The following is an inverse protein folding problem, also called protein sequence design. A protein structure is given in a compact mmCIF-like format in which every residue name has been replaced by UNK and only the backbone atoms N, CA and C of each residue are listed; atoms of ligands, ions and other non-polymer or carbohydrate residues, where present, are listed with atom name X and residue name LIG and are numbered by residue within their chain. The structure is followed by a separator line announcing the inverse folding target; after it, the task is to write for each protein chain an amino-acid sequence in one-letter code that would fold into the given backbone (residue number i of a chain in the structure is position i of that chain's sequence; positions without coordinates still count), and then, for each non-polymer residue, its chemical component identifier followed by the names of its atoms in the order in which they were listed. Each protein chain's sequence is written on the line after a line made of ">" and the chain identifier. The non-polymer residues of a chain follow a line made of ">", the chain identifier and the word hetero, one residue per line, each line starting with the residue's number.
data_IF_211837651622
#
_entry.id   IF_211837651622
#
_cell.length_a   1.000
_cell.length_b   1.000
_cell.length_c   1.000
_cell.angle_alpha   90.00
_cell.angle_beta   90.00
_cell.angle_gamma   90.00
#
_symmetry.space_group_name_H-M   'P 1'
#
loop_
_entity.id
_entity.type
_entity.pdbx_description
1 polymer ?
#
# COMPACT_ATOMS: atom_id res chain seq x y z
N UNK A 1 10.04 4.84 12.23
CA UNK A 1 9.37 4.83 10.57
C UNK A 1 7.95 4.94 10.89
N UNK A 2 7.19 3.97 10.47
CA UNK A 2 5.17 4.07 10.84
C UNK A 2 5.38 3.25 12.26
N UNK A 3 4.54 3.86 13.48
CA UNK A 3 3.85 3.18 14.80
C UNK A 3 2.50 3.50 14.91
N UNK A 4 1.71 2.61 14.96
CA UNK A 4 0.58 2.61 14.86
C UNK A 4 -0.09 1.78 16.47
N UNK A 5 -0.82 2.61 17.10
CA UNK A 5 -1.16 2.60 18.71
C UNK A 5 -2.34 2.59 19.26
N UNK A 6 -3.01 1.18 19.49
CA UNK A 6 -4.52 1.15 19.62
C UNK A 6 -5.50 1.64 18.83
N UNK A 7 -5.04 1.73 17.37
CA UNK A 7 -6.34 2.21 16.43
C UNK A 7 -7.57 1.34 16.39
N UNK A 8 -8.52 2.21 17.18
CA UNK A 8 -9.70 1.90 16.78
C UNK A 8 -10.62 2.53 15.44
N UNK A 9 -11.46 2.15 14.88
CA UNK A 9 -12.16 2.54 13.82
C UNK A 9 -13.90 2.22 13.46
N UNK A 10 -14.36 3.15 13.08
CA UNK A 10 -15.93 2.69 13.03
C UNK A 10 -16.47 3.45 11.59
N UNK A 11 -17.19 2.49 11.42
CA UNK A 11 -18.32 3.15 10.39
C UNK A 11 -19.74 3.50 10.93
N UNK A 12 -20.26 4.43 10.94
CA UNK A 12 -21.33 4.51 11.92
C UNK A 12 -21.09 4.29 13.12
N UNK A 13 -22.32 3.37 13.57
CA UNK A 13 -21.77 2.87 14.86
C UNK A 13 -21.32 1.77 14.89
N UNK A 14 -20.96 0.63 13.76
CA UNK A 14 -20.14 -0.53 13.62
C UNK A 14 -18.65 -0.22 13.62
N UNK A 15 -18.26 -0.70 14.82
CA UNK A 15 -16.82 -0.84 14.95
C UNK A 15 -16.02 -1.90 14.21
N UNK A 16 -15.00 -1.31 13.11
CA UNK A 16 -14.23 -2.41 12.73
C UNK A 16 -12.91 -3.15 12.68
N UNK A 17 -12.31 -1.82 13.47
CA UNK A 17 -10.92 -2.14 14.41
C UNK A 17 -11.12 -1.98 15.68
N UNK A 18 -10.21 -2.82 16.23
CA UNK A 18 -10.44 -2.82 17.37
C UNK A 18 -8.94 -2.79 18.34
N UNK A 19 -8.29 -1.51 18.56
CA UNK A 19 -6.99 -1.47 19.46
C UNK A 19 -5.75 -2.17 18.18
N UNK A 20 -5.55 -1.88 17.26
CA UNK A 20 -4.51 -2.53 16.46
C UNK A 20 -3.33 -1.40 16.67
N UNK A 21 -2.52 -2.47 16.21
CA UNK A 21 -0.98 -2.04 17.20
C UNK A 21 -0.09 -2.29 16.10
N UNK A 22 0.99 -1.92 15.02
CA UNK A 22 1.99 -2.09 14.46
C UNK A 22 2.87 -1.42 13.74
N UNK A 23 4.00 -1.34 13.48
CA UNK A 23 4.78 -0.75 13.10
C UNK A 23 5.59 -0.95 11.30
N UNK A 24 6.16 -0.37 10.97
CA UNK A 24 6.68 -0.49 9.69
C UNK A 24 8.19 0.51 9.53
N UNK A 25 9.18 0.01 9.01
CA UNK A 25 10.44 0.03 9.11
C UNK A 25 10.76 0.59 7.89
N UNK A 26 11.87 1.29 7.81
CA UNK A 26 12.03 1.44 6.10
C UNK A 26 12.92 0.53 5.63
N UNK A 27 12.60 0.14 4.21
CA UNK A 27 13.43 -1.08 3.51
C UNK A 27 12.89 -2.22 4.23
N UNK A 28 11.92 -2.16 4.82
CA UNK A 28 10.83 -3.61 5.18
C UNK A 28 9.17 -3.28 4.57
N UNK A 29 9.22 -4.70 3.97
CA UNK A 29 8.18 -5.45 3.64
C UNK A 29 7.01 -5.36 4.89
N UNK A 30 5.89 -5.14 5.51
CA UNK A 30 5.25 -5.31 6.38
C UNK A 30 3.71 -6.01 5.99
N UNK A 31 3.77 -7.68 5.64
CA UNK A 31 2.62 -8.08 4.99
C UNK A 31 1.26 -8.05 6.13
N UNK A 32 0.21 -7.31 6.19
CA UNK A 32 -1.34 -7.34 6.48
C UNK A 32 -1.52 -8.31 5.96
N UNK A 33 -2.30 -9.58 6.40
CA UNK A 33 -2.74 -10.66 6.05
C UNK A 33 -4.15 -11.16 7.02
N UNK A 34 -5.07 -11.90 6.42
CA UNK A 34 -6.48 -12.31 7.07
C UNK A 34 -7.62 -12.56 5.92
N UNK A 35 -8.26 -13.10 6.58
CA UNK A 35 -9.56 -13.21 5.25
C UNK A 35 -10.29 -12.21 5.15
N UNK A 36 -11.18 -11.85 4.27
CA UNK A 36 -12.27 -10.80 3.30
C UNK A 36 -12.73 -10.47 4.66
N UNK A 37 -13.09 -8.82 4.69
CA UNK A 37 -13.68 -8.33 5.68
C UNK A 37 -13.29 -8.14 7.47
N UNK A 38 -12.34 -8.42 7.32
CA UNK A 38 -11.85 -8.26 9.05
C UNK A 38 -10.85 -7.12 9.53
N UNK A 39 -11.08 -5.99 8.15
CA UNK A 39 -10.12 -4.99 8.55
C UNK A 39 -9.20 -3.89 7.64
N UNK A 40 -8.89 -4.98 6.74
CA UNK A 40 -7.78 -4.82 5.89
C UNK A 40 -7.54 -3.37 5.31
N UNK A 41 -8.24 -3.46 4.54
CA UNK A 41 -8.74 -2.05 3.85
C UNK A 41 -8.97 -1.02 4.93
N UNK A 42 -9.87 -1.17 5.50
CA UNK A 42 -9.76 0.02 6.84
C UNK A 42 -8.92 0.60 7.94
N UNK A 43 -8.12 -0.41 8.18
CA UNK A 43 -6.59 -0.03 8.34
C UNK A 43 -5.80 0.77 7.29
N UNK A 44 -6.06 0.44 6.03
CA UNK A 44 -4.97 0.86 5.02
C UNK A 44 -5.74 2.50 4.52
N UNK A 45 -6.36 2.70 4.67
CA UNK A 45 -7.88 3.85 5.05
C UNK A 45 -7.33 4.86 5.87
N UNK A 46 -7.11 4.11 6.84
CA UNK A 46 -7.28 4.89 8.04
C UNK A 46 -5.52 5.70 8.25
N UNK A 47 -4.34 4.68 8.10
CA UNK A 47 -3.30 5.20 7.65
C UNK A 47 -2.82 6.34 6.17
N UNK A 48 -4.00 6.09 5.05
CA UNK A 48 -3.50 7.32 4.13
C UNK A 48 -4.76 8.42 4.55
N UNK A 49 -5.39 8.28 5.69
CA UNK A 49 -6.29 9.66 5.76
C UNK A 49 -7.76 9.51 4.99
N UNK A 50 -7.99 8.50 4.31
CA UNK A 50 -8.92 8.26 3.33
C UNK A 50 -10.29 7.79 4.19
N UNK A 51 -10.07 7.36 5.79
CA UNK A 51 -11.11 7.38 6.36
C UNK A 51 -10.60 7.97 8.09
N UNK A 52 -11.26 8.83 8.82
CA UNK A 52 -10.83 9.09 10.05
C UNK A 52 -10.96 7.53 10.89
N UNK A 53 -9.98 7.81 11.96
CA UNK A 53 -9.89 7.01 12.95
C UNK A 53 -10.45 7.43 14.24
N UNK A 54 -11.35 6.56 14.90
CA UNK A 54 -12.05 7.27 16.17
C UNK A 54 -11.75 6.89 17.60
N UNK A 55 -10.15 6.19 17.48
CA UNK A 55 -8.96 6.12 18.87
C UNK A 55 -7.85 5.38 18.15
N UNK A 56 -6.96 5.77 19.56
CA UNK A 56 -5.43 5.33 18.99
C UNK A 56 -4.58 6.71 18.60
N UNK A 57 -3.00 5.92 18.10
CA UNK A 57 -2.47 6.93 17.30
C UNK A 57 -1.80 6.50 15.99
N UNK A 58 -1.57 7.42 15.55
CA UNK A 58 -0.88 6.60 14.34
C UNK A 58 0.71 7.92 14.35
N UNK A 59 1.99 7.75 14.63
CA UNK A 59 3.06 8.54 14.02
C UNK A 59 3.71 8.08 12.77
N UNK A 60 4.40 9.10 12.08
CA UNK A 60 5.07 8.96 11.02
C UNK A 60 6.38 9.34 11.06
N UNK A 61 7.95 8.80 11.51
CA UNK A 61 9.28 9.31 11.90
C UNK A 61 8.71 9.84 13.33
N UNK A 62 8.22 10.38 14.15
CA UNK A 62 8.29 9.89 15.49
C UNK A 62 6.85 11.77 15.64
N UNK A 63 6.15 12.22 14.28
CA UNK A 63 5.51 12.92 14.51
C UNK A 63 4.11 12.37 14.29
N UNK A 64 3.01 12.48 14.89
CA UNK A 64 1.72 12.42 15.20
C UNK A 64 1.37 12.85 13.94
N UNK A 65 0.52 12.30 13.48
CA UNK A 65 -0.53 12.33 12.10
C UNK A 65 -2.05 12.85 12.55
N UNK A 66 -2.07 12.85 13.94
CA UNK A 66 -3.60 14.20 14.01
C UNK A 66 -4.85 13.89 13.44
N UNK A 67 -5.15 12.72 12.97
CA UNK A 67 -6.05 12.73 12.07
C UNK A 67 -6.28 13.61 10.68
N UNK A 68 -4.84 13.77 10.34
CA UNK A 68 -4.37 14.84 9.00
C UNK A 68 -5.46 14.25 7.88
N UNK A 69 -5.96 15.29 6.98
CA UNK A 69 -7.33 14.70 5.76
C UNK A 69 -5.47 13.61 4.70
N UNK A 70 -6.03 13.31 3.92
CA UNK A 70 -5.52 12.60 2.40
C UNK A 70 -4.44 13.33 1.76
N UNK A 71 -4.90 14.57 1.48
CA UNK A 71 -3.80 15.69 0.92
C UNK A 71 -2.49 15.80 1.50
N UNK A 72 -2.87 15.69 2.63
CA UNK A 72 -1.52 16.54 3.87
C UNK A 72 -0.77 15.21 4.36
N UNK A 73 -1.20 13.77 4.07
CA UNK A 73 -0.52 12.78 4.58
C UNK A 73 0.14 12.54 3.00
N UNK A 74 -0.48 12.80 1.73
CA UNK A 74 0.72 12.47 1.03
C UNK A 74 1.35 13.42 0.74
N UNK A 75 1.73 14.80 1.48
CA UNK A 75 2.78 15.68 1.19
C UNK A 75 3.50 15.48 2.21
N UNK A 76 3.25 14.46 3.86
CA UNK A 76 4.12 13.89 4.63
C UNK A 76 5.06 12.72 3.98
N UNK A 77 4.66 12.15 2.54
CA UNK A 77 5.23 10.74 2.10
C UNK A 77 4.52 9.61 2.22
N UNK A 78 3.33 9.50 2.33
CA UNK A 78 2.33 8.41 2.45
C UNK A 78 1.78 8.31 1.22
N UNK A 79 2.14 7.56 0.16
CA UNK A 79 1.86 6.91 -1.06
C UNK A 79 0.51 5.83 -0.82
N UNK A 80 -0.44 5.78 -1.32
CA UNK A 80 -1.47 4.85 -1.24
C UNK A 80 -2.11 4.15 -2.55
N UNK A 81 -1.71 2.78 -2.97
CA UNK A 81 -2.60 2.18 -3.78
C UNK A 81 -3.78 1.70 -3.60
N UNK A 82 -4.98 2.20 -3.66
CA UNK A 82 -6.54 1.36 -3.34
C UNK A 82 -6.60 -0.14 -3.88
N UNK A 83 -7.73 -0.62 -3.35
CA UNK A 83 -8.08 -1.89 -4.13
C UNK A 83 -8.59 -1.28 -5.17
N UNK A 84 -8.80 -1.82 -6.10
CA UNK A 84 -9.93 -1.24 -7.73
C UNK A 84 -8.65 -0.43 -8.61
N UNK A 85 -7.58 0.11 -7.79
CA UNK A 85 -6.65 0.67 -8.74
C UNK A 85 -7.00 1.91 -8.79
N UNK A 86 -8.29 2.86 -8.82
CA UNK A 86 -8.76 4.14 -8.73
C UNK A 86 -7.36 5.38 -9.78
N UNK A 87 -7.41 4.57 -10.85
CA UNK A 87 -6.80 5.47 -12.03
C UNK A 87 -7.58 6.46 -12.88
N UNK A 88 -7.41 7.55 -13.53
CA UNK A 88 -8.39 8.29 -14.24
C UNK A 88 -8.76 7.57 -15.44
N UNK A 89 -9.79 6.94 -15.63
CA UNK A 89 -9.76 6.51 -16.72
C UNK A 89 -9.44 6.83 -18.39
N UNK A 90 -10.54 8.07 -17.99
CA UNK A 90 -10.54 9.42 -19.51
C UNK A 90 -9.31 9.77 -19.69
N UNK A 91 -8.39 10.07 -18.52
CA UNK A 91 -6.62 10.53 -18.66
C UNK A 91 -5.93 9.61 -19.30
N UNK A 92 -4.78 10.17 -20.06
CA UNK A 92 -3.40 9.35 -20.31
C UNK A 92 -3.02 8.71 -19.56
N UNK A 93 -2.03 7.59 -19.83
CA UNK A 93 -0.97 7.27 -19.14
C UNK A 93 -0.73 8.41 -18.21
N UNK A 94 0.52 9.49 -19.18
CA UNK A 94 0.92 10.43 -18.63
C UNK A 94 0.34 11.55 -17.85
N UNK A 95 -0.52 11.55 -18.54
CA UNK A 95 -1.86 12.77 -17.65
C UNK A 95 -2.18 12.15 -15.71
N UNK A 96 -2.18 10.76 -15.99
CA UNK A 96 -2.49 10.01 -14.78
C UNK A 96 -1.25 10.26 -13.55
N UNK A 97 -0.30 9.92 -14.16
CA UNK A 97 1.18 10.58 -13.65
C UNK A 97 1.28 11.37 -12.97
N UNK A 98 1.10 12.75 -14.18
CA UNK A 98 1.15 13.60 -13.41
C UNK A 98 0.47 14.40 -12.33
N UNK A 99 -1.08 13.49 -12.21
CA UNK A 99 -1.42 13.91 -10.94
C UNK A 99 -1.09 13.79 -9.88
N UNK A 100 0.43 12.93 -9.45
CA UNK A 100 1.34 12.75 -8.65
C UNK A 100 1.99 14.13 -8.45
N UNK A 101 2.20 14.93 -9.04
CA UNK A 101 3.14 16.26 -8.69
C UNK A 101 1.89 17.51 -7.76
N UNK A 102 1.42 17.00 -7.72
CA UNK A 102 0.29 17.72 -6.56
C UNK A 102 0.52 17.84 -4.95
N UNK A 103 1.29 16.61 -4.90
CA UNK A 103 2.43 16.53 -3.49
C UNK A 103 3.92 16.83 -3.35
N UNK A 104 4.56 17.78 -4.65
CA UNK A 104 5.91 17.87 -4.61
C UNK A 104 5.56 19.07 -4.93
N UNK A 105 6.82 19.91 -4.79
CA UNK A 105 7.53 21.27 -4.86
C UNK A 105 7.50 21.32 -6.94
N UNK A 106 7.03 22.36 -7.48
CA UNK A 106 7.45 22.55 -8.56
C UNK A 106 8.89 22.62 -9.23
N UNK A 107 9.85 22.17 -8.50
CA UNK A 107 11.09 21.86 -9.30
C UNK A 107 11.14 20.29 -9.66
N UNK A 108 10.11 19.65 -9.00
CA UNK A 108 10.28 18.25 -9.16
C UNK A 108 8.80 17.77 -9.71
N UNK A 109 8.42 18.59 -10.39
CA UNK A 109 7.26 18.20 -11.39
C UNK A 109 7.74 17.43 -13.08
N UNK A 110 8.36 16.93 -12.68
CA UNK A 110 8.64 15.73 -13.70
C UNK A 110 8.80 14.12 -13.38
N UNK A 111 8.19 13.76 -14.52
CA UNK A 111 8.25 11.67 -14.09
C UNK A 111 9.67 11.45 -14.24
N UNK A 112 10.42 11.06 -12.96
CA UNK A 112 11.35 10.44 -13.11
C UNK A 112 11.54 8.92 -14.16
N UNK A 113 12.93 8.83 -14.82
CA UNK A 113 13.18 7.69 -15.29
C UNK A 113 12.83 6.15 -14.79
N UNK A 114 12.89 6.28 -13.41
CA UNK A 114 13.07 4.98 -12.38
C UNK A 114 11.78 4.65 -12.71
N UNK A 115 10.75 5.26 -12.93
CA UNK A 115 9.47 5.22 -12.89
C UNK A 115 9.40 4.50 -14.41
N UNK A 116 9.41 4.85 -15.23
CA UNK A 116 9.81 4.07 -17.28
C UNK A 116 10.56 2.88 -16.60
N UNK A 117 11.59 3.11 -16.12
CA UNK A 117 12.68 1.70 -15.75
C UNK A 117 11.92 0.29 -14.94
N UNK A 118 11.13 0.79 -14.18
CA UNK A 118 10.09 0.23 -12.74
C UNK A 118 8.84 -0.63 -13.93
N UNK A 119 8.39 0.34 -15.20
CA UNK A 119 7.36 -0.05 -15.67
C UNK A 119 7.01 0.55 -17.18
N UNK A 120 8.39 -0.48 -18.34
CA UNK A 120 8.65 -0.22 -19.70
C UNK A 120 7.29 0.17 -20.51
N UNK A 121 6.21 -0.79 -19.56
CA UNK A 121 5.41 -0.60 -20.65
C UNK A 121 4.08 0.75 -20.57
N UNK A 122 4.43 1.13 -19.24
CA UNK A 122 3.41 2.55 -19.45
C UNK A 122 4.38 4.11 -20.10
N UNK A 123 6.07 3.55 -20.41
CA UNK A 123 6.41 4.63 -21.31
C UNK A 123 5.85 4.27 -22.56
N UNK A 124 5.55 2.88 -23.18
CA UNK A 124 4.74 2.58 -24.66
C UNK A 124 3.79 3.14 -24.55
N UNK A 125 3.06 3.17 -23.54
CA UNK A 125 1.72 3.48 -23.47
C UNK A 125 1.31 5.15 -23.20
N UNK A 126 2.23 5.87 -22.92
CA UNK A 126 2.08 7.19 -22.30
C UNK A 126 1.51 7.91 -22.72
N UNK A 127 1.02 7.95 -23.98
CA UNK A 127 -0.23 8.77 -24.34
C UNK A 127 -1.49 7.64 -25.16
N UNK A 128 -2.13 6.75 -24.22
CA UNK A 128 -2.96 5.92 -23.73
C UNK A 128 -3.98 6.81 -22.89
N UNK A 129 -4.83 6.19 -23.11
CA UNK A 129 -6.07 6.09 -22.30
C UNK A 129 -5.74 5.30 -21.04
N UNK A 130 -5.79 5.96 -19.88
CA UNK A 130 -5.51 4.58 -18.58
C UNK A 130 -6.92 3.77 -18.73
N UNK A 131 -8.12 4.10 -19.31
CA UNK A 131 -9.70 3.00 -19.45
C UNK A 131 -8.97 2.57 -20.52
N UNK A 132 -8.34 2.39 -21.47
CA UNK A 132 -7.94 1.40 -22.36
C UNK A 132 -7.18 0.47 -21.88
N UNK A 133 -6.27 0.26 -20.91
CA UNK A 133 -5.09 -0.45 -20.61
C UNK A 133 -5.81 -1.55 -20.07
N UNK A 134 -5.30 -3.01 -20.28
CA UNK A 134 -5.33 -4.32 -19.35
C UNK A 134 -5.32 -3.95 -18.15
N UNK A 135 -6.19 -4.85 -17.26
CA UNK A 135 -6.28 -4.39 -15.99
C UNK A 135 -4.73 -4.42 -15.01
N UNK A 136 -4.03 -5.11 -15.75
CA UNK A 136 -2.03 -5.53 -15.13
C UNK A 136 -1.60 -4.81 -15.57
N UNK A 137 -2.14 -3.99 -16.41
CA UNK A 137 -1.25 -2.29 -16.90
C UNK A 137 -1.64 -1.12 -15.80
N UNK A 138 -3.45 -1.23 -15.55
CA UNK A 138 -4.03 -0.16 -14.61
C UNK A 138 -3.46 -0.22 -13.43
N UNK A 139 -2.84 -1.93 -12.94
CA UNK A 139 -2.33 -1.61 -11.69
C UNK A 139 -0.54 -1.06 -11.33
N UNK A 140 0.03 -1.86 -12.75
CA UNK A 140 1.13 -0.91 -13.00
C UNK A 140 1.36 0.89 -12.91
N UNK A 141 0.25 1.46 -14.07
CA UNK A 141 -0.52 2.67 -13.33
C UNK A 141 -0.90 3.75 -12.06
N UNK A 142 -1.00 2.49 -11.26
CA UNK A 142 -1.71 2.69 -10.13
C UNK A 142 -0.44 2.92 -9.16
N UNK A 143 0.63 1.69 -9.26
CA UNK A 143 1.51 1.41 -8.35
C UNK A 143 2.78 3.08 -8.57
N UNK A 144 2.84 2.92 -9.77
CA UNK A 144 3.99 4.04 -10.50
C UNK A 144 2.94 5.67 -10.25
N UNK A 145 1.87 6.21 -10.16
CA UNK A 145 1.30 7.13 -9.85
C UNK A 145 1.78 7.38 -8.81
N UNK A 146 1.49 6.62 -7.32
CA UNK A 146 1.76 6.36 -6.46
C UNK A 146 3.29 6.60 -5.76
N UNK A 147 4.36 6.20 -6.69
CA UNK A 147 5.70 6.02 -6.47
C UNK A 147 6.21 7.51 -6.77
N UNK A 148 5.50 8.53 -8.04
CA UNK A 148 5.96 9.57 -8.30
C UNK A 148 5.40 11.11 -7.17
N UNK A 149 4.68 10.88 -5.91
CA UNK A 149 4.78 11.38 -4.98
C UNK A 149 5.94 11.13 -4.01
N UNK A 150 6.89 10.41 -4.16
CA UNK A 150 8.13 9.76 -3.20
C UNK A 150 8.12 9.37 -2.22
N UNK A 151 7.02 8.64 -1.93
CA UNK A 151 6.54 8.16 -1.04
C UNK A 151 7.77 7.88 0.34
N UNK A 152 7.81 7.83 1.78
CA UNK A 152 8.63 7.32 2.38
C UNK A 152 7.49 5.72 3.03
N UNK A 153 6.47 5.96 2.76
CA UNK A 153 5.77 4.64 3.13
C UNK A 153 4.45 4.70 1.78
N UNK A 154 4.44 3.65 1.41
CA UNK A 154 4.24 2.52 0.50
C UNK A 154 2.81 1.97 1.13
N UNK A 155 1.63 2.08 0.46
CA UNK A 155 0.68 1.58 0.68
C UNK A 155 -0.40 1.05 0.20
N UNK A 156 -0.08 -0.27 -0.05
CA UNK A 156 -0.54 -1.40 -1.35
C UNK A 156 -1.94 -2.18 -0.95
N UNK A 157 -2.76 -2.14 -1.51
CA UNK A 157 -4.67 -2.92 -0.70
C UNK A 157 -4.30 -3.76 -1.97
N UNK A 158 -4.47 -5.00 -1.84
CA UNK A 158 -4.49 -6.03 -2.76
C UNK A 158 -4.12 -5.88 -4.20
N UNK A 159 -2.67 -5.62 -4.38
CA UNK A 159 -2.50 -5.04 -5.80
C UNK A 159 -2.20 -6.58 -6.58
N UNK A 160 -2.71 -7.56 -6.01
CA UNK A 160 -2.52 -8.75 -7.18
C UNK A 160 -4.00 -9.28 -7.33
N UNK A 161 -5.05 -8.22 -7.18
CA UNK A 161 -6.29 -8.59 -7.46
C UNK A 161 -7.05 -8.70 -9.54
N UNK A 162 -7.37 -9.69 -9.51
CA UNK A 162 -7.85 -9.88 -10.45
C UNK A 162 -6.33 -9.45 -11.77
N UNK A 163 -5.37 -10.07 -11.79
CA UNK A 163 -4.21 -9.54 -12.45
C UNK A 163 -3.73 -11.15 -13.09
N UNK A 164 -2.99 -11.10 -14.31
CA UNK A 164 -2.12 -12.13 -14.80
C UNK A 164 -1.13 -13.05 -13.91
N UNK A 165 -0.48 -13.57 -13.58
CA UNK A 165 0.68 -14.17 -12.85
C UNK A 165 1.93 -13.27 -13.41
N UNK A 166 1.95 -13.28 -14.57
CA UNK A 166 3.14 -12.70 -15.30
C UNK A 166 3.38 -10.80 -14.43
N UNK A 167 2.32 -10.44 -14.39
CA UNK A 167 2.22 -9.37 -13.86
C UNK A 167 2.08 -8.89 -12.59
N UNK A 168 2.04 -10.40 -11.78
CA UNK A 168 1.98 -10.47 -10.55
C UNK A 168 3.17 -10.37 -9.88
N UNK A 169 3.70 -11.54 -11.05
CA UNK A 169 5.51 -11.74 -10.43
C UNK A 169 6.42 -10.58 -10.91
N UNK A 170 6.00 -9.59 -11.77
CA UNK A 170 6.92 -8.41 -12.11
C UNK A 170 6.24 -7.46 -11.11
N UNK A 171 5.49 -7.32 -10.41
CA UNK A 171 4.94 -6.17 -9.43
C UNK A 171 5.44 -6.54 -7.35
N UNK A 172 5.80 -8.38 -7.79
CA UNK A 172 6.68 -8.63 -6.91
C UNK A 172 8.24 -8.09 -7.32
N UNK A 173 8.35 -8.53 -8.14
CA UNK A 173 9.84 -8.23 -8.51
C UNK A 173 9.68 -6.02 -8.24
N UNK A 174 9.40 -5.41 -8.14
CA UNK A 174 9.23 -4.01 -8.37
C UNK A 174 9.23 -3.63 -6.66
N UNK A 175 8.62 -4.42 -5.59
CA UNK A 175 8.35 -4.65 -4.57
C UNK A 175 9.39 -5.24 -3.57
N UNK A 176 10.15 -6.01 -4.08
CA UNK A 176 11.57 -6.54 -3.96
C UNK A 176 12.54 -5.62 -4.41
N UNK A 177 12.52 -4.82 -5.24
CA UNK A 177 13.72 -3.81 -5.27
C UNK A 177 13.34 -2.39 -4.84
N UNK A 178 12.20 -1.81 -4.52
CA UNK A 178 11.71 -0.81 -3.83
C UNK A 178 12.07 -1.00 -2.17
N UNK A 179 12.50 -1.95 -1.66
CA UNK A 179 12.86 -2.82 -0.41
C UNK A 179 14.16 -2.66 -0.61
N UNK A 180 14.95 -3.15 -1.65
CA UNK A 180 16.30 -3.18 -1.61
C UNK A 180 16.87 -1.73 -1.75
N UNK A 181 16.36 -0.42 -2.07
CA UNK A 181 16.70 0.40 -2.05
C UNK A 181 16.99 1.50 -0.33
N UNK A 182 15.86 0.79 0.35
CA UNK A 182 16.14 0.93 2.06
C UNK A 182 15.72 2.60 2.15
N UNK A 183 15.20 3.05 1.35
CA UNK A 183 14.34 4.41 1.26
C UNK A 183 12.82 4.81 1.88
N UNK A 184 12.35 3.75 1.42
CA UNK A 184 10.47 3.22 2.35
C UNK A 184 10.16 2.56 2.59
N UNK A 185 9.16 2.49 3.80
CA UNK A 185 8.59 1.16 4.22
C UNK A 185 7.11 1.07 3.45
N UNK A 186 6.98 -0.35 2.80
CA UNK A 186 6.08 -0.92 2.41
C UNK A 186 5.04 -1.66 3.19
N UNK A 187 3.66 -1.47 3.49
CA UNK A 187 2.72 -2.26 3.89
C UNK A 187 2.01 -2.70 3.12
N UNK A 188 1.88 -4.09 2.95
CA UNK A 188 1.11 -5.17 1.82
C UNK A 188 -0.09 -5.71 2.39
N UNK A 189 -1.44 -5.27 2.18
CA UNK A 189 -2.37 -5.79 2.38
C UNK A 189 -2.67 -7.16 1.39
N UNK A 190 -2.88 -8.17 1.58
CA UNK A 190 -2.98 -9.31 0.57
C UNK A 190 -3.44 -10.77 1.15
N UNK A 191 -4.42 -10.95 0.11
CA UNK A 191 -4.82 -12.91 0.71
C UNK A 191 -4.28 -13.76 0.03
N UNK A 192 -3.80 -13.28 -1.15
CA UNK A 192 -2.81 -14.00 -1.93
C UNK A 192 -1.52 -14.89 -1.10
N UNK A 193 -1.79 -15.65 -0.35
CA UNK A 193 -0.52 -15.82 0.79
C UNK A 193 0.54 -16.08 0.32
N UNK A 194 1.06 -16.83 -1.26
CA UNK A 194 2.33 -17.19 -1.32
C UNK A 194 2.87 -15.96 -2.06
N UNK A 195 2.15 -14.89 -2.19
CA UNK A 195 2.80 -14.08 -2.61
C UNK A 195 2.95 -12.99 -1.15
N UNK A 196 1.96 -12.58 -0.76
CA UNK A 196 2.15 -11.87 0.75
C UNK A 196 3.65 -12.42 1.58
N UNK A 197 3.58 -14.00 1.19
CA UNK A 197 4.63 -14.55 2.63
C UNK A 197 5.88 -14.29 1.97
N UNK A 198 5.86 -14.45 0.68
CA UNK A 198 7.44 -14.55 -0.55
C UNK A 198 7.82 -12.75 0.20
N UNK A 199 7.22 -12.00 -0.55
CA UNK A 199 7.72 -10.27 0.35
C UNK A 199 7.97 -10.10 2.03
N UNK A 200 7.39 -10.65 2.24
CA UNK A 200 7.25 -9.82 3.93
C UNK A 200 8.65 -10.23 4.58
N UNK A 201 8.83 -9.17 5.43
CA UNK A 201 10.22 -9.18 6.40
C UNK A 201 9.22 -9.51 7.65
N UNK A 202 8.35 -8.36 7.60
CA UNK A 202 7.31 -9.00 8.98
C UNK A 202 6.07 -8.82 8.67
N UNK A 203 4.99 -9.66 9.50
CA UNK A 203 3.95 -9.85 9.10
C UNK A 203 2.98 -9.58 10.25
N UNK A 204 1.89 -9.36 10.09
CA UNK A 204 0.58 -8.81 10.93
C UNK A 204 -0.96 -9.73 10.35
N UNK A 205 -1.28 -10.56 11.66
CA UNK A 205 -2.18 -11.24 11.19
C UNK A 205 -3.56 -10.45 11.99
N UNK A 206 -4.37 -10.29 10.76
CA UNK A 206 -5.97 -9.41 11.40
C UNK A 206 -6.85 -10.64 11.14
N UNK A 207 -7.71 -10.67 12.15
CA UNK A 207 -8.94 -11.64 12.18
C UNK A 207 -10.15 -10.65 13.08
N UNK A 208 -10.81 -10.54 12.58
CA UNK A 208 -12.15 -9.62 13.23
C UNK A 208 -11.80 -8.29 13.56
N UNK A 209 -11.22 -7.56 13.31
CA UNK A 209 -10.62 -6.26 13.07
C UNK A 209 -9.44 -6.33 14.05
N UNK A 210 -8.90 -7.45 14.69
CA UNK A 210 -7.72 -7.32 16.08
C UNK A 210 -6.79 -7.98 15.70
N UNK A 211 -5.63 -7.65 15.97
CA UNK A 211 -4.09 -7.90 15.60
C UNK A 211 -4.16 -9.17 16.04
N UNK A 212 -4.01 -10.22 15.68
CA UNK A 212 -4.04 -11.74 17.04
C UNK A 212 -2.38 -12.03 16.55
N UNK A 213 -1.69 -11.68 15.73
CA UNK A 213 0.03 -11.84 15.71
C UNK A 213 0.72 -11.20 14.79
N UNK A 214 1.96 -10.91 15.61
CA UNK A 214 3.05 -10.07 14.83
C UNK A 214 3.96 -10.83 15.02
N UNK A 215 4.86 -10.41 13.78
CA UNK A 215 6.14 -11.33 14.45
C UNK A 215 6.58 -10.99 12.65
N UNK A 216 8.17 -11.19 13.14
CA UNK A 216 9.04 -11.51 12.13
C UNK A 216 8.85 -12.67 11.25
N UNK A 217 9.21 -12.17 9.78
CA UNK A 217 8.95 -13.93 8.85
C UNK A 217 10.05 -14.87 9.19
N UNK A 218 10.85 -14.29 10.07
CA UNK A 218 12.42 -15.97 10.11
C UNK A 218 12.02 -16.28 11.84
N UNK A 219 10.33 -15.94 12.16
CA UNK A 219 10.25 -16.76 13.57
C UNK A 219 8.92 -17.68 13.06
N UNK A 220 8.36 -17.24 12.24
CA UNK A 220 6.98 -17.65 12.19
C UNK A 220 7.03 -18.84 11.00
N UNK A 221 6.61 -19.84 11.16
CA UNK A 221 6.31 -21.38 10.56
C UNK A 221 5.32 -21.06 9.41
N UNK A 222 5.30 -21.50 7.89
CA UNK A 222 4.55 -21.06 7.12
C UNK A 222 2.77 -21.96 7.35
N UNK A 223 2.89 -22.88 8.07
CA UNK A 223 1.89 -24.26 7.97
C UNK A 223 1.39 -23.52 9.38
N UNK A 224 1.83 -22.60 10.43
CA UNK A 224 1.39 -22.11 11.18
C UNK A 224 0.55 -20.68 10.86
N UNK A 225 1.31 -19.91 10.18
CA UNK A 225 0.48 -18.51 9.20
C UNK A 225 -0.39 -19.12 8.42
N UNK A 226 -0.49 -19.73 7.46
CA UNK A 226 -1.16 -20.56 6.68
C UNK A 226 -2.92 -20.95 7.61
N UNK A 227 -2.38 -21.46 8.48
CA UNK A 227 -4.15 -21.77 9.39
C UNK A 227 -4.48 -20.77 10.30
N UNK A 228 -3.66 -19.72 10.26
CA UNK A 228 -4.34 -18.35 11.22
C UNK A 228 -5.17 -17.70 10.19
N UNK A 229 -4.54 -17.53 8.71
CA UNK A 229 -5.45 -16.57 7.81
C UNK A 229 -6.71 -17.57 6.85
N UNK A 230 -6.61 -18.55 7.30
CA UNK A 230 -7.68 -19.32 5.91
C UNK A 230 -8.89 -19.97 7.00
N UNK A 231 -9.20 -19.51 8.24
CA UNK A 231 -10.18 -19.59 8.96
C UNK A 231 -11.28 -18.36 9.09
#
# INVERSE_FOLDING_TARGET
>A
MLNVENLSLHYGNSQILYDVSMRAELGSVTCVMGTNGVGKTSLLRALSGAHPYSGGAITLDGKDLNHAPAHQLARLGIGYVPQGRDIFPLMTVRENLQTGFSCLPKSEHFIPDDIHELFPVLKEMENRRGGDLSGGQQQQLAIARALITRPKLLLLDEPTEGIQPNIIQHIGDVIRLLRGRGTMAIILVEQFFDFAFDLADDLVVLKRGEVIKTAPKSQVEREELLSLVSV
#
